data_IF_179231681409
#
_entry.id   IF_179231681409
#
_cell.length_a   1.000
_cell.length_b   1.000
_cell.length_c   1.000
_cell.angle_alpha   90.00
_cell.angle_beta   90.00
_cell.angle_gamma   90.00
#
_symmetry.space_group_name_H-M   'P 1'
#
loop_
_entity.id
_entity.type
_entity.pdbx_description
1 polymer ?
#
# COMPACT_ATOMS: atom_id res chain seq x y z
N UNK A 1 -11.31 -8.23 0.04
CA UNK A 1 -11.20 -7.15 1.17
C UNK A 1 -12.01 -7.73 2.04
N UNK A 2 -12.89 -8.94 2.95
CA UNK A 2 -13.48 -8.99 3.75
C UNK A 2 -12.72 -9.74 4.69
N UNK A 3 -11.19 -9.93 4.69
CA UNK A 3 -10.61 -10.18 6.15
C UNK A 3 -10.14 -9.32 6.60
N UNK A 4 -9.65 -7.82 6.46
CA UNK A 4 -9.30 -6.52 7.40
C UNK A 4 -10.36 -6.05 7.80
N UNK A 5 -11.51 -6.55 7.62
CA UNK A 5 -13.35 -5.84 8.01
C UNK A 5 -13.14 -6.91 9.61
N UNK A 6 -12.72 -7.95 10.01
CA UNK A 6 -12.62 -8.55 11.07
C UNK A 6 -12.17 -7.26 12.07
N UNK A 7 -10.86 -6.66 12.01
CA UNK A 7 -10.61 -5.96 12.95
C UNK A 7 -11.31 -5.33 13.47
N UNK A 8 -11.78 -5.03 15.12
CA UNK A 8 -12.73 -4.20 15.59
C UNK A 8 -12.54 -2.71 15.88
N UNK A 9 -10.97 -2.33 15.73
CA UNK A 9 -10.79 -0.71 15.64
C UNK A 9 -10.75 0.23 13.99
N UNK A 10 -11.31 -0.76 13.02
CA UNK A 10 -11.53 -0.43 11.32
C UNK A 10 -12.72 -0.42 10.92
N UNK A 11 -13.62 0.62 10.87
CA UNK A 11 -14.82 0.24 10.41
C UNK A 11 -14.63 0.70 8.55
N UNK A 12 -14.51 -0.47 8.15
CA UNK A 12 -14.48 -0.40 6.33
C UNK A 12 -15.82 -0.14 5.37
N UNK A 13 -16.00 1.10 4.83
CA UNK A 13 -17.59 0.54 3.76
C UNK A 13 -17.32 0.83 2.71
N UNK A 14 -17.19 -0.39 1.84
CA UNK A 14 -16.59 -0.77 0.23
C UNK A 14 -17.47 0.38 0.00
N UNK A 15 -17.27 1.44 -0.83
CA UNK A 15 -17.70 2.39 -2.05
C UNK A 15 -17.52 1.45 -3.37
N UNK A 16 -18.65 1.35 -4.28
CA UNK A 16 -19.09 1.19 -5.83
C UNK A 16 -17.47 1.52 -6.27
N UNK A 17 -16.93 0.24 -7.07
CA UNK A 17 -15.52 0.58 -7.69
C UNK A 17 -15.62 1.32 -9.06
N UNK A 18 -15.05 1.95 -9.26
CA UNK A 18 -14.73 2.84 -10.94
C UNK A 18 -13.44 1.49 -12.14
N UNK A 19 -14.41 1.53 -13.29
CA UNK A 19 -13.89 0.18 -13.95
C UNK A 19 -13.66 0.98 -15.02
N UNK A 20 -13.43 2.06 -14.80
CA UNK A 20 -12.50 3.26 -15.95
C UNK A 20 -11.16 2.74 -16.54
N UNK A 21 -10.44 2.02 -17.33
CA UNK A 21 -8.78 1.88 -17.48
C UNK A 21 -8.12 3.30 -16.98
N UNK A 22 -8.91 4.17 -17.90
CA UNK A 22 -7.57 5.41 -17.14
C UNK A 22 -7.96 5.50 -15.48
N UNK A 23 -8.71 5.31 -14.97
CA UNK A 23 -8.80 5.67 -13.35
C UNK A 23 -8.32 4.64 -13.01
N UNK A 24 -8.63 3.16 -13.61
CA UNK A 24 -7.77 1.57 -12.60
C UNK A 24 -5.75 2.41 -13.22
N UNK A 25 -5.64 2.71 -14.22
CA UNK A 25 -4.13 3.12 -14.11
C UNK A 25 -3.38 4.18 -13.13
N UNK A 26 -4.45 5.29 -13.24
CA UNK A 26 -3.96 6.20 -12.42
C UNK A 26 -3.96 5.70 -10.46
N UNK A 27 -5.18 5.23 -10.11
CA UNK A 27 -5.74 4.85 -9.28
C UNK A 27 -4.79 5.99 -8.46
N UNK A 28 -5.25 7.38 -8.12
CA UNK A 28 -4.92 8.43 -7.69
C UNK A 28 -5.83 8.27 -6.44
N UNK A 29 -5.24 8.67 -5.24
CA UNK A 29 -4.77 8.48 -3.79
C UNK A 29 -6.70 9.72 -3.96
N UNK A 30 -7.70 9.76 -2.67
CA UNK A 30 -8.95 10.10 -2.45
C UNK A 30 -8.85 10.20 -0.64
N UNK A 31 -8.69 11.35 -0.10
CA UNK A 31 -8.85 11.69 1.29
C UNK A 31 -9.98 11.13 1.75
N UNK A 32 -9.49 10.65 3.21
CA UNK A 32 -10.42 9.41 3.87
C UNK A 32 -10.64 8.12 3.19
N UNK A 33 -10.17 8.42 1.94
CA UNK A 33 -10.45 7.17 1.46
C UNK A 33 -8.85 6.22 1.24
N UNK A 34 -8.59 4.51 1.32
CA UNK A 34 -7.88 3.69 0.16
C UNK A 34 -8.52 3.03 -0.70
N UNK A 35 -7.64 3.52 -1.72
CA UNK A 35 -8.10 3.15 -3.14
C UNK A 35 -7.32 1.96 -3.27
N UNK A 36 -8.03 0.59 -3.98
CA UNK A 36 -7.49 -0.16 -4.27
C UNK A 36 -7.69 -0.64 -5.58
N UNK A 37 -6.34 -0.57 -6.36
CA UNK A 37 -6.61 -1.20 -7.95
C UNK A 37 -5.33 -1.77 -8.47
N UNK A 38 -6.18 -3.04 -9.70
CA UNK A 38 -5.47 -3.58 -10.35
C UNK A 38 -5.39 -3.19 -11.69
N UNK A 39 -4.23 -2.91 -12.60
CA UNK A 39 -4.25 -2.91 -13.72
C UNK A 39 -3.11 -3.46 -14.35
N UNK A 40 -2.73 -3.59 -15.92
CA UNK A 40 -1.27 -3.79 -16.64
C UNK A 40 -0.42 -2.20 -16.31
N UNK A 41 0.44 -2.11 -15.33
CA UNK A 41 1.45 -1.20 -15.41
C UNK A 41 2.65 -1.28 -16.47
N UNK A 42 2.64 -2.52 -16.70
CA UNK A 42 3.92 -3.06 -17.78
C UNK A 42 5.12 -3.48 -16.56
N UNK A 43 6.19 -4.40 -17.56
CA UNK A 43 7.67 -4.61 -16.80
C UNK A 43 8.00 -3.54 -16.20
N UNK A 44 8.19 -3.37 -14.67
CA UNK A 44 8.41 -2.23 -14.18
C UNK A 44 9.63 -2.34 -12.79
N UNK A 45 9.40 -3.68 -12.70
CA UNK A 45 10.10 -4.12 -11.43
C UNK A 45 8.88 -4.29 -10.30
N UNK A 46 7.83 -4.23 -10.16
CA UNK A 46 7.57 -4.27 -8.96
C UNK A 46 5.88 -5.08 -9.35
N UNK A 47 5.59 -5.71 -8.14
CA UNK A 47 4.41 -6.88 -7.91
C UNK A 47 3.41 -5.65 -7.46
N UNK A 48 3.27 -4.99 -6.40
CA UNK A 48 2.24 -4.62 -5.24
C UNK A 48 2.95 -3.32 -5.25
N UNK A 49 2.34 -2.16 -5.05
CA UNK A 49 2.49 -0.88 -4.79
C UNK A 49 1.27 -0.23 -3.50
N UNK A 50 1.76 0.17 -2.24
CA UNK A 50 0.94 0.79 -1.33
C UNK A 50 1.39 1.92 -1.44
N UNK A 51 0.62 2.99 -0.94
CA UNK A 51 0.94 4.28 -0.76
C UNK A 51 0.31 4.96 0.30
N UNK A 52 0.76 5.69 0.91
CA UNK A 52 0.14 6.53 2.07
C UNK A 52 0.21 7.76 2.55
N UNK A 53 -0.24 8.78 2.43
CA UNK A 53 0.00 10.30 2.67
C UNK A 53 -0.38 10.56 4.44
N UNK A 54 0.89 10.78 4.67
CA UNK A 54 0.53 11.38 6.53
C UNK A 54 0.62 13.04 6.22
N UNK A 55 -0.35 13.77 7.25
CA UNK A 55 -0.57 14.65 7.59
C UNK A 55 0.79 14.78 8.74
N UNK A 56 1.03 16.42 8.95
CA UNK A 56 2.20 17.03 9.55
C UNK A 56 2.25 15.98 11.22
N UNK A 57 1.04 15.29 11.43
CA UNK A 57 0.60 14.74 12.85
C UNK A 57 1.38 13.30 12.89
N UNK A 58 1.70 12.65 11.54
CA UNK A 58 1.54 11.26 11.13
C UNK A 58 0.60 10.59 11.04
N UNK A 59 -0.49 11.31 10.84
CA UNK A 59 -2.22 10.41 10.61
C UNK A 59 -2.40 10.19 8.96
N UNK A 60 -2.40 9.28 8.81
CA UNK A 60 -2.96 8.66 7.01
C UNK A 60 -4.13 9.10 6.74
N UNK A 61 -4.11 10.25 5.73
CA UNK A 61 -5.09 10.55 5.50
C UNK A 61 -5.66 10.18 4.07
N UNK A 62 -5.27 9.38 3.35
CA UNK A 62 -5.29 8.82 1.87
C UNK A 62 -4.89 7.57 1.74
N UNK A 63 -4.94 6.79 0.93
CA UNK A 63 -3.65 5.93 0.84
C UNK A 63 -4.04 5.04 -0.87
N UNK A 64 -3.17 4.15 -1.44
CA UNK A 64 -3.50 3.51 -2.68
C UNK A 64 -3.14 2.24 -2.41
N UNK A 65 -3.34 0.78 -3.13
CA UNK A 65 -3.22 -0.39 -3.51
C UNK A 65 -2.59 -0.74 -4.48
N UNK A 66 -1.83 -0.95 -5.38
CA UNK A 66 -1.85 -1.01 -6.89
C UNK A 66 -1.52 -2.07 -7.14
N UNK A 67 -2.10 -3.40 -7.69
CA UNK A 67 -1.60 -4.73 -8.09
C UNK A 67 -1.27 -4.52 -9.60
N UNK A 68 -0.14 -5.26 -9.91
CA UNK A 68 0.46 -5.43 -11.37
C UNK A 68 0.29 -6.19 -11.99
N UNK A 69 -1.27 -6.18 -12.83
CA UNK A 69 -1.69 -7.60 -13.58
C UNK A 69 -0.56 -7.76 -14.30
N UNK A 70 0.75 -7.39 -14.85
CA UNK A 70 1.78 -7.59 -15.77
C UNK A 70 2.42 -8.72 -15.55
N UNK A 71 2.70 -8.91 -13.92
CA UNK A 71 3.56 -9.75 -13.25
C UNK A 71 2.70 -10.90 -13.01
N UNK A 72 1.00 -10.89 -12.92
CA UNK A 72 0.18 -12.08 -12.54
C UNK A 72 -0.60 -12.98 -12.83
N UNK A 73 -0.04 -12.79 -14.61
CA UNK A 73 -0.48 -13.34 -15.51
C UNK A 73 -0.06 -15.32 -15.35
N UNK A 74 0.25 -15.82 -14.22
CA UNK A 74 0.85 -17.39 -14.34
C UNK A 74 0.43 -17.42 -12.50
N UNK A 75 0.17 -16.45 -12.08
CA UNK A 75 -0.15 -16.73 -10.49
C UNK A 75 -1.55 -17.01 -10.55
N UNK A 76 -1.28 -18.36 -9.42
CA UNK A 76 -2.72 -18.54 -8.62
C UNK A 76 -3.37 -17.72 -8.09
N UNK A 77 -4.28 -17.91 -7.50
CA UNK A 77 -5.40 -17.08 -6.93
C UNK A 77 -4.67 -16.72 -5.68
N UNK A 78 -4.03 -17.97 -5.10
CA UNK A 78 -3.61 -17.30 -3.77
C UNK A 78 -2.42 -16.62 -4.11
N UNK A 79 -1.13 -16.34 -4.90
CA UNK A 79 -0.75 -15.36 -4.60
C UNK A 79 -0.86 -14.49 -5.34
N UNK A 80 -2.23 -14.35 -6.08
CA UNK A 80 -2.98 -12.64 -5.85
C UNK A 80 -3.21 -12.01 -4.73
N UNK A 81 -4.03 -12.95 -3.80
CA UNK A 81 -4.67 -13.00 -2.40
C UNK A 81 -3.47 -12.17 -1.78
N UNK A 82 -2.10 -12.77 -1.58
CA UNK A 82 -1.00 -12.51 -0.75
C UNK A 82 -0.96 -11.03 -1.19
N UNK A 83 -0.40 -10.87 -2.29
CA UNK A 83 0.27 -9.53 -2.72
C UNK A 83 -0.66 -8.21 -2.63
N UNK A 84 -2.31 -9.03 -2.57
CA UNK A 84 -3.70 -7.80 -2.10
C UNK A 84 -3.72 -7.32 -1.00
N UNK A 85 -3.21 -8.83 -0.48
CA UNK A 85 -3.94 -8.63 1.06
C UNK A 85 -2.19 -7.94 1.42
N UNK A 86 -1.26 -7.90 1.27
CA UNK A 86 -0.44 -7.30 2.10
C UNK A 86 -0.27 -5.74 1.18
N UNK A 87 -0.35 -5.53 0.12
CA UNK A 87 -0.85 -4.06 -0.35
C UNK A 87 -1.55 -3.20 0.64
N UNK A 88 -2.92 -4.03 1.21
CA UNK A 88 -3.74 -3.15 1.95
C UNK A 88 -3.33 -3.05 3.41
N UNK A 89 -2.81 -4.22 3.72
CA UNK A 89 -2.14 -3.75 5.14
C UNK A 89 -1.24 -2.55 5.01
N UNK A 90 -0.30 -2.57 3.82
CA UNK A 90 0.02 -1.44 4.20
C UNK A 90 0.01 -0.24 3.86
N UNK A 91 -1.31 -0.22 3.50
CA UNK A 91 -2.20 1.55 3.19
C UNK A 91 -3.07 1.51 4.34
N UNK A 92 -2.72 0.23 5.58
CA UNK A 92 -3.08 0.45 7.19
C UNK A 92 -2.27 0.86 8.20
N UNK A 93 -0.84 1.18 7.21
CA UNK A 93 0.17 0.95 7.98
C UNK A 93 0.74 -0.08 8.84
N UNK A 94 0.71 -0.99 8.33
CA UNK A 94 1.31 -2.41 8.96
C UNK A 94 2.66 -2.80 7.81
N UNK A 95 3.88 -2.98 9.18
CA UNK A 95 5.13 -3.43 8.54
C UNK A 95 4.85 -4.94 7.71
N UNK A 96 6.10 -5.81 7.70
CA UNK A 96 6.18 -6.94 8.05
C UNK A 96 6.21 -7.77 9.01
N UNK A 97 5.74 -9.26 9.48
CA UNK A 97 6.27 -9.62 10.14
C UNK A 97 7.58 -10.84 10.31
N UNK A 98 7.51 -11.23 9.41
CA UNK A 98 8.94 -11.79 8.60
C UNK A 98 9.25 -11.48 7.26
N UNK A 99 10.33 -11.27 7.43
CA UNK A 99 11.42 -10.95 6.33
C UNK A 99 12.25 -11.99 5.74
N UNK A 100 12.27 -13.11 6.18
CA UNK A 100 13.42 -13.94 5.77
C UNK A 100 12.42 -15.09 4.70
N UNK A 101 11.42 -15.08 4.42
CA UNK A 101 10.47 -16.04 3.81
C UNK A 101 9.70 -16.88 4.28
N UNK A 102 10.14 -17.08 5.93
CA UNK A 102 9.05 -18.45 6.78
C UNK A 102 7.36 -17.65 6.79
N UNK A 103 7.14 -18.62 6.83
CA UNK A 103 5.60 -18.53 6.89
C UNK A 103 5.07 -18.06 8.26
N UNK A 104 4.46 -17.34 8.68
CA UNK A 104 3.79 -16.72 10.01
C UNK A 104 2.26 -16.82 10.14
N UNK A 105 2.11 -17.57 8.47
CA UNK A 105 0.61 -17.48 8.20
C UNK A 105 -0.50 -16.25 8.50
N UNK A 106 0.32 -15.35 7.98
CA UNK A 106 -0.44 -13.78 7.81
C UNK A 106 0.09 -13.59 5.97
N UNK A 107 -0.50 -12.76 5.29
CA UNK A 107 0.09 -12.15 4.33
C UNK A 107 1.08 -10.71 4.58
N UNK A 108 1.07 -10.32 6.19
CA UNK A 108 2.16 -9.68 6.22
C UNK A 108 3.76 -10.54 6.07
N UNK A 109 3.83 -11.52 5.71
CA UNK A 109 5.22 -11.75 5.13
C UNK A 109 5.36 -12.30 3.95
N UNK A 110 6.90 -12.89 3.93
CA UNK A 110 6.85 -13.04 2.50
C UNK A 110 6.88 -14.22 2.34
N UNK A 111 6.49 -14.51 2.61
CA UNK A 111 6.28 -16.61 2.31
C UNK A 111 5.17 -17.16 0.67
N UNK A 112 5.94 -18.23 0.14
CA UNK A 112 5.24 -18.68 -0.49
C UNK A 112 4.04 -19.49 -0.29
N UNK A 113 4.06 -19.75 1.11
CA UNK A 113 3.06 -20.57 1.48
C UNK A 113 1.47 -20.15 0.85
N UNK A 114 0.70 -21.05 0.58
CA UNK A 114 -0.44 -20.35 0.40
C UNK A 114 -1.69 -20.43 1.37
N UNK A 115 -1.34 -20.47 2.84
CA UNK A 115 -1.84 -20.49 3.82
C UNK A 115 -1.79 -18.93 3.75
N UNK A 116 -0.18 -18.08 3.46
CA UNK A 116 -0.42 -16.81 4.32
C UNK A 116 -0.84 -15.66 3.55
N UNK A 117 -2.40 -15.60 2.61
CA UNK A 117 -3.09 -14.89 1.95
C UNK A 117 -4.19 -14.07 2.68
N UNK A 118 -3.98 -13.97 4.04
CA UNK A 118 -4.59 -12.90 4.50
C UNK A 118 -4.16 -12.68 6.05
N UNK A 119 -4.35 -11.73 6.73
CA UNK A 119 -4.36 -11.12 7.84
C UNK A 119 -4.67 -12.20 9.39
N UNK A 120 -3.83 -12.42 9.94
CA UNK A 120 -3.97 -13.31 11.49
C UNK A 120 -3.86 -12.29 12.72
N UNK A 121 -3.72 -13.04 13.26
CA UNK A 121 -4.10 -12.42 15.28
C UNK A 121 -3.00 -11.18 15.27
N UNK A 122 -2.34 -11.22 15.05
CA UNK A 122 -1.20 -10.42 14.91
C UNK A 122 -0.97 -9.08 14.26
N UNK A 123 -2.07 -8.98 12.97
CA UNK A 123 -1.81 -7.96 12.29
C UNK A 123 -3.17 -7.29 12.94
N UNK A 124 -4.45 -8.02 13.25
CA UNK A 124 -5.51 -7.01 13.91
C UNK A 124 -4.43 -6.48 15.42
N UNK A 125 -3.68 -7.03 16.35
CA UNK A 125 -3.19 -6.91 17.27
C UNK A 125 -2.06 -4.85 16.84
N UNK A 126 -1.48 -4.97 15.50
CA UNK A 126 -0.90 -4.32 15.73
C UNK A 126 -2.17 -3.21 14.87
N UNK A 127 -2.84 -3.22 14.15
CA UNK A 127 -4.13 -2.28 13.95
C UNK A 127 -4.76 -1.81 15.09
N UNK A 128 -5.03 -2.32 16.50
CA UNK A 128 -5.39 -1.98 17.36
C UNK A 128 -4.13 -0.80 18.26
N UNK A 129 -2.80 -1.15 18.20
CA UNK A 129 -2.26 0.05 18.26
C UNK A 129 -2.01 0.76 17.41
N UNK A 130 -2.50 0.93 16.75
CA UNK A 130 -2.25 1.71 15.51
C UNK A 130 -3.88 2.56 15.23
N UNK A 131 -4.78 2.07 15.46
CA UNK A 131 -6.09 2.76 15.86
C UNK A 131 -6.63 2.81 16.90
N UNK A 132 -6.37 2.35 18.04
CA UNK A 132 -6.64 2.29 19.24
C UNK A 132 -6.48 3.07 20.00
N UNK A 133 -6.02 4.08 19.54
CA UNK A 133 -5.71 5.40 20.75
C UNK A 133 -6.79 6.45 20.43
N UNK A 134 -6.62 7.54 21.71
CA UNK A 134 -7.84 8.18 21.72
C UNK A 134 -7.07 9.40 21.04
N UNK A 135 -7.14 10.03 20.24
CA UNK A 135 -7.16 10.82 19.18
C UNK A 135 -7.87 12.28 19.35
N UNK A 136 -7.31 13.36 18.90
CA UNK A 136 -8.02 14.72 19.58
C UNK A 136 -8.71 15.10 18.03
N UNK A 137 -8.18 14.36 17.13
CA UNK A 137 -9.30 15.02 15.54
C UNK A 137 -9.09 13.13 14.99
N UNK A 138 -10.03 12.95 13.81
CA UNK A 138 -10.06 12.31 12.89
C UNK A 138 -9.75 12.70 11.44
N UNK A 139 -9.13 12.38 10.43
CA UNK A 139 -8.68 12.50 9.46
C UNK A 139 -9.73 12.65 7.95
N UNK A 140 -10.60 11.66 8.66
CA UNK A 140 -11.98 11.76 7.73
C UNK A 140 -12.62 12.61 7.43
N UNK A 141 -12.71 14.47 8.40
CA UNK A 141 -13.87 14.87 8.55
C UNK A 141 -13.77 16.12 8.03
N UNK A 142 -12.23 16.37 6.94
CA UNK A 142 -12.18 17.44 6.24
C UNK A 142 -12.08 17.33 4.94
N UNK A 143 -12.62 17.09 4.04
CA UNK A 143 -13.25 17.04 2.97
C UNK A 143 -12.83 18.17 1.98
N UNK A 144 -11.86 19.14 1.77
CA UNK A 144 -11.54 19.69 0.55
C UNK A 144 -9.83 19.28 -0.17
N UNK A 145 -10.58 18.73 -1.51
CA UNK A 145 -9.27 18.28 -2.27
C UNK A 145 -8.37 20.11 -2.93
N UNK A 146 -7.63 20.10 -2.41
CA UNK A 146 -6.26 20.92 -3.14
C UNK A 146 -6.15 20.36 -4.68
N UNK A 147 -5.81 21.01 -5.94
CA UNK A 147 -5.61 20.38 -7.24
C UNK A 147 -4.51 20.12 -7.27
N UNK A 148 -4.13 18.75 -7.49
CA UNK A 148 -2.98 17.89 -7.83
C UNK A 148 -1.85 18.90 -9.00
N UNK A 149 -0.87 19.60 -8.73
CA UNK A 149 0.02 19.67 -9.97
C UNK A 149 1.57 19.82 -9.63
N UNK A 150 1.98 18.25 -9.15
CA UNK A 150 3.67 18.51 -9.61
C UNK A 150 3.73 18.37 -11.22
N UNK A 151 4.25 19.42 -11.53
CA UNK A 151 4.46 20.25 -13.10
C UNK A 151 6.20 19.93 -12.90
N UNK A 152 7.12 18.85 -13.43
CA UNK A 152 8.42 18.44 -13.97
C UNK A 152 9.25 17.56 -13.27
N UNK A 153 10.22 17.11 -14.70
CA UNK A 153 11.01 16.30 -14.68
C UNK A 153 12.12 16.38 -14.15
N UNK A 154 11.95 16.93 -12.71
CA UNK A 154 13.32 17.35 -12.42
C UNK A 154 12.89 16.97 -10.33
N UNK A 155 12.30 16.17 -9.80
CA UNK A 155 12.33 15.95 -8.89
C UNK A 155 12.19 14.29 -9.18
N UNK A 156 12.22 13.79 -10.11
CA UNK A 156 12.16 12.43 -10.47
C UNK A 156 13.32 12.23 -11.57
N UNK A 157 14.48 11.83 -11.09
CA UNK A 157 15.75 11.16 -11.40
C UNK A 157 15.81 9.78 -10.85
N UNK A 158 15.13 8.93 -9.95
CA UNK A 158 15.37 7.95 -9.66
C UNK A 158 14.35 6.23 -9.66
N UNK A 159 14.85 4.82 -9.39
CA UNK A 159 14.38 4.25 -10.10
C UNK A 159 12.80 3.61 -10.50
N UNK A 160 12.10 4.35 -9.58
CA UNK A 160 10.30 4.26 -9.44
C UNK A 160 9.59 5.48 -9.96
N UNK A 161 10.60 7.03 -9.49
CA UNK A 161 9.82 8.20 -9.68
C UNK A 161 9.18 8.58 -8.34
N UNK A 162 9.57 7.75 -7.22
CA UNK A 162 8.69 7.58 -5.76
C UNK A 162 9.21 8.57 -4.89
N UNK A 163 10.25 9.64 -5.03
CA UNK A 163 10.86 10.25 -3.98
C UNK A 163 12.28 9.79 -3.71
N UNK A 164 12.74 9.56 -2.95
CA UNK A 164 13.80 8.90 -1.93
C UNK A 164 13.49 7.57 -1.01
N UNK A 165 14.49 6.69 -1.53
CA UNK A 165 14.78 5.47 -0.61
C UNK A 165 14.94 5.68 0.40
N UNK A 166 14.15 4.96 1.25
CA UNK A 166 14.48 5.43 2.67
C UNK A 166 15.11 3.69 3.37
N UNK A 167 14.49 2.86 2.72
CA UNK A 167 14.75 1.53 2.98
C UNK A 167 14.56 0.26 2.00
N UNK A 168 15.29 -0.79 2.21
CA UNK A 168 14.83 -2.07 1.72
C UNK A 168 15.78 -3.12 1.54
N UNK A 169 15.16 -3.91 0.77
CA UNK A 169 16.06 -6.14 1.01
C UNK A 169 15.53 -6.13 -0.48
N UNK A 170 15.69 -7.63 -0.66
CA UNK A 170 15.47 -8.49 -1.95
C UNK A 170 13.59 -8.38 -2.04
N UNK A 171 13.00 -8.19 -1.00
CA UNK A 171 11.41 -8.06 -1.35
C UNK A 171 11.12 -6.76 -1.44
N UNK A 172 11.09 -6.04 -0.76
CA UNK A 172 10.43 -4.55 -0.98
C UNK A 172 11.92 -3.44 -1.20
N UNK A 173 11.22 -2.25 -1.11
CA UNK A 173 11.53 -0.78 -0.84
C UNK A 173 10.63 -0.15 -0.43
N UNK A 174 10.85 0.94 0.58
CA UNK A 174 10.10 1.84 1.38
C UNK A 174 10.82 3.00 0.67
N UNK A 175 10.06 3.94 -0.02
CA UNK A 175 10.44 5.43 -0.46
C UNK A 175 9.58 6.57 0.05
N UNK A 176 10.23 7.49 0.43
CA UNK A 176 9.33 8.45 0.44
C UNK A 176 9.26 10.55 -0.06
N UNK A 177 8.42 11.21 -0.21
CA UNK A 177 7.90 11.67 -1.21
C UNK A 177 7.79 13.10 -0.14
N UNK A 178 8.49 14.18 0.45
CA UNK A 178 8.36 15.11 0.98
C UNK A 178 6.69 16.17 -0.73
N UNK A 179 5.91 16.29 0.35
CA UNK A 179 5.19 17.32 -0.57
C UNK A 179 5.47 18.73 -0.65
N UNK A 180 4.38 19.10 -1.73
CA UNK A 180 4.49 21.08 -1.38
C UNK A 180 3.42 21.41 -0.30
N UNK A 181 2.69 21.06 -0.15
CA UNK A 181 1.37 20.69 1.01
C UNK A 181 2.19 20.55 2.41
N UNK A 182 3.24 20.22 2.91
CA UNK A 182 3.78 19.83 4.48
C UNK A 182 3.51 18.57 4.10
N UNK A 183 2.30 17.81 3.66
CA UNK A 183 2.48 15.87 3.84
C UNK A 183 3.80 15.81 3.59
N UNK A 184 3.76 14.32 4.37
CA UNK A 184 4.38 13.16 3.51
C UNK A 184 3.98 12.10 3.08
N UNK A 185 4.46 11.33 1.50
CA UNK A 185 3.83 9.99 0.84
C UNK A 185 5.03 9.58 1.23
N UNK A 186 4.46 8.05 1.61
CA UNK A 186 5.26 7.39 1.92
C UNK A 186 4.95 5.70 0.74
N UNK A 187 5.79 5.36 0.55
CA UNK A 187 5.46 3.88 -0.85
C UNK A 187 5.99 2.71 -0.24
N UNK A 188 5.33 1.95 -0.25
CA UNK A 188 5.97 0.38 0.41
C UNK A 188 5.87 -0.12 -1.65
N UNK A 189 6.65 -0.54 -1.73
CA UNK A 189 7.13 -1.60 -3.60
C UNK A 189 7.73 -3.03 -3.10
N UNK A 190 6.49 -4.00 -3.27
CA UNK A 190 6.49 -5.26 -3.47
C UNK A 190 7.60 -5.72 -5.12
N UNK A 191 8.92 -5.99 -4.57
CA UNK A 191 9.59 -6.00 -5.71
C UNK A 191 9.39 -7.17 -6.67
N UNK A 192 9.41 -7.18 -7.98
CA UNK A 192 9.62 -8.66 -8.88
C UNK A 192 10.88 -9.41 -8.69
N UNK A 193 10.68 -10.44 -9.10
CA UNK A 193 11.91 -11.36 -9.13
C UNK A 193 13.08 -10.70 -10.20
N UNK A 194 14.57 -10.89 -9.73
CA UNK A 194 15.32 -10.21 -10.41
C UNK A 194 15.35 -8.44 -10.47
N UNK A 195 14.51 -7.97 -9.50
CA UNK A 195 14.62 -5.82 -9.79
C UNK A 195 15.00 -6.58 -8.28
N UNK A 196 15.83 -6.88 -7.47
CA UNK A 196 16.21 -6.55 -6.43
C UNK A 196 17.89 -6.26 -6.38
N UNK A 197 18.34 -4.82 -5.67
CA UNK A 197 19.36 -4.47 -5.79
C UNK A 197 20.76 -5.19 -5.11
N UNK A 198 21.39 -5.93 -6.00
CA UNK A 198 22.71 -6.50 -5.33
C UNK A 198 23.25 -6.13 -4.73
#
# INVERSE_FOLDING_TARGET
MNAWNASKVLSLTPVQGETDSRTRKRCSMVTGQMRVCNAAYGQNGWLGLASINLDSSGHITKGTAKMNDSYSWYWTSEEKNHVMCQEVGHVFGLGHTSEDGTSQGTCMDYSSDPGSQWPNAHDYEELATIYGHLDSYNTYATGSEPPSTCKGRKCNSRAFGLGHRIYGNEHFEIWAEAEEDGTLTLHHVYLADGHEEH
#
